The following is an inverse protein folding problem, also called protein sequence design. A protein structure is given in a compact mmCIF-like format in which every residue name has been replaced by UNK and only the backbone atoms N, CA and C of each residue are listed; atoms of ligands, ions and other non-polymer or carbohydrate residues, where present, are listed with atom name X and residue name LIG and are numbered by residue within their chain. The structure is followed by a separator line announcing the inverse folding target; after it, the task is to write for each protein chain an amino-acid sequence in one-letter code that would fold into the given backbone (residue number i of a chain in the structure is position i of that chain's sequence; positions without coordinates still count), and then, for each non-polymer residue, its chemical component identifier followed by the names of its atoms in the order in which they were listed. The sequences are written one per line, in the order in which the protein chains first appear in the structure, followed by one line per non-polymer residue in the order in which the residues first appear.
data_IF_198501318140
#
_entry.id   IF_198501318140
#
_cell.length_a   1.000
_cell.length_b   1.000
_cell.length_c   1.000
_cell.angle_alpha   90.00
_cell.angle_beta   90.00
_cell.angle_gamma   90.00
#
_symmetry.space_group_name_H-M   'P 1'
#
loop_
_entity.id
_entity.type
_entity.pdbx_description
1 polymer ?
#
# COMPACT_ATOMS: atom_id res chain seq x y z
N UNK A 1 20.92 9.93 27.32
CA UNK A 1 21.56 10.68 26.70
C UNK A 1 22.53 9.62 26.51
N UNK A 2 22.38 8.88 25.14
CA UNK A 2 23.52 8.27 24.57
C UNK A 2 24.13 8.33 22.88
N UNK A 3 25.37 9.39 22.82
CA UNK A 3 25.99 9.94 21.76
C UNK A 3 25.51 8.77 20.61
N UNK A 4 25.37 9.22 19.17
CA UNK A 4 24.61 8.44 18.23
C UNK A 4 25.99 8.19 17.49
N UNK A 5 26.41 6.44 18.02
CA UNK A 5 27.78 6.44 16.86
C UNK A 5 28.03 6.57 15.70
N UNK A 6 29.25 7.01 15.05
CA UNK A 6 29.52 7.27 14.43
C UNK A 6 29.02 5.75 13.23
N UNK A 7 28.85 5.45 12.21
CA UNK A 7 28.87 4.30 11.37
C UNK A 7 29.99 3.85 11.00
N UNK A 8 30.35 2.76 11.49
CA UNK A 8 31.30 1.46 10.97
C UNK A 8 31.28 1.34 9.55
N UNK A 9 32.79 0.83 9.07
CA UNK A 9 32.52 0.34 7.59
C UNK A 9 32.03 -1.23 7.14
N UNK A 10 31.09 -1.59 6.42
CA UNK A 10 30.81 -3.24 6.58
C UNK A 10 32.26 -3.90 6.97
N UNK A 11 33.36 -3.47 6.33
CA UNK A 11 34.27 -4.28 6.48
C UNK A 11 35.17 -4.42 7.81
N UNK A 12 34.35 -3.89 8.51
CA UNK A 12 35.11 -3.72 10.39
C UNK A 12 34.17 -4.15 11.09
N UNK A 13 32.70 -3.77 10.88
CA UNK A 13 31.58 -4.28 11.51
C UNK A 13 30.75 -5.49 11.07
N UNK A 14 31.25 -6.31 10.22
CA UNK A 14 30.57 -7.08 10.22
C UNK A 14 30.91 -8.40 10.84
N UNK A 15 30.32 -9.09 11.29
CA UNK A 15 31.02 -10.74 12.07
C UNK A 15 31.73 -11.37 10.45
N UNK A 16 32.25 -12.05 10.76
CA UNK A 16 33.37 -13.42 9.97
C UNK A 16 32.69 -14.14 9.03
N UNK A 17 32.40 -14.32 7.84
CA UNK A 17 31.18 -15.04 7.48
C UNK A 17 31.65 -16.58 7.71
N UNK A 18 32.52 -17.07 8.12
CA UNK A 18 33.05 -18.40 8.67
C UNK A 18 32.25 -18.63 10.05
N UNK A 19 32.57 -17.73 10.91
CA UNK A 19 32.15 -17.97 12.18
C UNK A 19 30.72 -17.31 12.21
N UNK A 20 29.96 -17.24 11.85
CA UNK A 20 28.81 -16.77 11.42
C UNK A 20 27.60 -18.05 12.75
N UNK A 21 28.05 -19.38 12.88
CA UNK A 21 27.32 -20.69 13.46
C UNK A 21 27.74 -20.12 15.17
N UNK A 22 28.86 -18.84 15.28
CA UNK A 22 29.44 -18.97 16.64
C UNK A 22 28.77 -17.53 17.42
N UNK A 23 28.09 -16.86 16.33
CA UNK A 23 27.51 -15.86 16.58
C UNK A 23 26.44 -15.61 17.44
N UNK A 24 25.94 -14.88 18.32
CA UNK A 24 24.73 -14.62 18.88
C UNK A 24 23.57 -14.12 18.26
N UNK A 25 22.72 -14.31 18.05
CA UNK A 25 21.26 -13.32 17.43
C UNK A 25 21.41 -12.31 17.59
N UNK A 26 21.61 -11.43 18.57
CA UNK A 26 21.71 -10.57 18.77
C UNK A 26 22.67 -9.14 17.87
N UNK A 27 23.93 -9.92 17.61
CA UNK A 27 25.06 -9.55 16.98
C UNK A 27 24.72 -9.72 15.73
N UNK A 28 24.41 -11.02 15.13
CA UNK A 28 23.96 -10.88 13.55
C UNK A 28 22.64 -9.58 13.59
N UNK A 29 21.42 -9.45 14.24
CA UNK A 29 20.36 -8.15 14.15
C UNK A 29 21.03 -7.02 14.25
N UNK A 30 22.05 -6.89 14.90
CA UNK A 30 22.52 -5.70 14.66
C UNK A 30 23.40 -4.97 13.63
N UNK A 31 24.20 -6.00 13.30
CA UNK A 31 24.77 -5.73 12.09
C UNK A 31 23.86 -5.66 11.13
N UNK A 32 22.69 -6.26 10.50
CA UNK A 32 21.74 -5.96 10.02
C UNK A 32 21.39 -4.57 9.76
N UNK A 33 20.81 -4.42 10.90
CA UNK A 33 20.28 -2.97 11.44
C UNK A 33 21.24 -2.01 10.64
N UNK A 34 22.88 -1.92 11.10
CA UNK A 34 24.27 -1.01 10.97
C UNK A 34 23.73 -1.08 9.59
N UNK A 35 23.92 -2.12 8.57
CA UNK A 35 23.59 -1.89 6.93
C UNK A 35 22.84 -1.67 6.63
N UNK A 36 20.89 -2.35 7.05
CA UNK A 36 19.67 -1.13 6.55
C UNK A 36 19.91 -0.04 7.09
N UNK A 37 20.52 1.06 7.98
CA UNK A 37 20.88 2.37 8.28
C UNK A 37 21.51 3.02 7.04
N UNK A 38 22.86 2.20 7.18
CA UNK A 38 23.61 2.58 6.08
C UNK A 38 23.12 2.72 4.78
N UNK A 39 22.26 2.05 4.39
CA UNK A 39 22.17 1.35 2.64
C UNK A 39 20.67 1.51 2.44
N UNK A 40 19.98 1.76 3.28
CA UNK A 40 18.28 1.86 3.58
C UNK A 40 17.95 3.61 3.92
N UNK A 41 18.75 4.61 3.67
CA UNK A 41 18.44 5.47 4.56
C UNK A 41 17.10 6.06 4.15
N UNK A 42 16.15 6.56 4.93
CA UNK A 42 14.95 7.33 5.11
C UNK A 42 15.26 8.39 4.48
N UNK A 43 14.31 8.77 3.07
CA UNK A 43 13.81 9.98 2.59
C UNK A 43 14.21 10.99 3.00
N UNK A 44 14.95 11.89 2.73
CA UNK A 44 15.51 13.13 3.63
C UNK A 44 15.04 14.47 4.07
N UNK A 45 13.29 14.35 3.47
CA UNK A 45 12.48 15.16 4.07
C UNK A 45 11.60 14.76 5.52
N UNK A 46 12.07 13.29 6.10
CA UNK A 46 11.92 13.04 7.97
C UNK A 46 12.88 13.81 8.59
N UNK A 47 14.06 14.66 8.20
CA UNK A 47 14.76 15.11 9.55
C UNK A 47 14.38 16.37 10.04
N UNK A 48 13.40 16.94 9.34
CA UNK A 48 12.50 18.22 10.17
C UNK A 48 11.26 18.07 10.20
N UNK A 49 11.57 17.57 11.67
CA UNK A 49 10.58 17.66 12.79
C UNK A 49 10.45 17.08 14.33
N UNK A 50 12.14 16.93 14.76
CA UNK A 50 12.20 16.45 15.71
C UNK A 50 13.08 17.65 16.70
N UNK A 51 13.34 19.06 16.53
CA UNK A 51 13.49 19.77 17.45
C UNK A 51 12.34 21.22 17.21
N UNK A 52 11.33 20.46 18.67
CA UNK A 52 10.67 21.84 18.85
C UNK A 52 11.37 22.63 19.95
N UNK A 53 11.56 23.77 19.47
CA UNK A 53 12.27 25.29 20.61
C UNK A 53 11.48 26.11 20.00
N UNK A 54 11.38 27.00 21.50
CA UNK A 54 9.98 28.18 21.25
C UNK A 54 10.25 29.39 20.28
N UNK A 55 9.56 30.05 19.54
CA UNK A 55 9.31 31.00 19.04
C UNK A 55 9.55 32.56 19.54
N UNK A 56 10.41 33.21 18.77
CA UNK A 56 10.34 34.54 18.92
C UNK A 56 10.25 35.19 18.05
N UNK A 57 9.93 36.78 17.79
CA UNK A 57 9.51 37.36 16.53
C UNK A 57 11.16 38.03 15.69
N UNK A 58 10.63 39.08 14.10
CA UNK A 58 11.69 39.02 13.17
C UNK A 58 12.57 40.13 12.98
N UNK A 59 13.43 40.30 13.13
CA UNK A 59 14.71 41.43 13.34
C UNK A 59 15.94 41.44 12.00
N UNK A 60 15.35 42.18 11.14
CA UNK A 60 16.16 43.08 9.78
C UNK A 60 17.55 42.61 10.14
N UNK A 61 18.41 41.90 8.91
CA UNK A 61 19.24 42.67 7.83
C UNK A 61 20.97 42.23 8.80
N UNK A 62 21.79 41.63 7.94
CA UNK A 62 23.21 42.10 7.15
C UNK A 62 24.33 42.30 8.44
N UNK A 63 25.39 41.32 8.54
CA UNK A 63 26.91 41.84 8.00
C UNK A 63 27.21 40.19 8.45
N UNK A 64 28.51 40.18 7.55
CA UNK A 64 29.14 38.99 7.16
C UNK A 64 30.60 38.70 8.03
N UNK A 65 31.44 38.19 8.12
CA UNK A 65 32.99 37.79 8.24
C UNK A 65 32.66 36.93 10.01
N UNK A 66 33.34 35.69 9.88
CA UNK A 66 33.92 35.02 10.44
C UNK A 66 33.85 34.62 11.90
N UNK A 67 33.73 33.19 12.34
CA UNK A 67 34.56 32.42 12.97
C UNK A 67 33.97 30.93 12.68
N UNK A 68 34.94 30.34 12.47
CA UNK A 68 35.16 29.11 12.37
C UNK A 68 34.98 28.07 13.91
N UNK A 69 33.70 27.17 13.85
CA UNK A 69 33.50 26.36 14.78
C UNK A 69 32.69 24.83 14.32
N UNK A 70 34.37 23.99 13.80
CA UNK A 70 33.59 22.68 13.61
C UNK A 70 32.69 22.19 14.15
N UNK A 71 31.45 22.01 13.88
CA UNK A 71 30.69 21.00 14.36
C UNK A 71 29.18 20.59 13.24
N UNK A 72 29.32 20.41 12.18
CA UNK A 72 28.62 20.40 11.35
C UNK A 72 28.92 18.55 10.23
N UNK A 73 29.91 18.13 10.93
CA UNK A 73 30.95 16.76 10.41
C UNK A 73 29.55 15.52 10.82
N UNK A 74 28.27 15.35 10.54
CA UNK A 74 27.21 14.49 11.11
C UNK A 74 26.47 13.83 9.67
N UNK A 75 27.01 14.23 8.47
CA UNK A 75 26.55 13.85 7.30
C UNK A 75 27.00 13.64 6.22
N UNK A 76 28.28 14.32 6.48
CA UNK A 76 29.49 14.09 5.55
C UNK A 76 29.72 12.16 4.95
N UNK A 77 30.55 12.30 5.78
CA UNK A 77 31.34 10.69 6.36
C UNK A 77 30.27 9.30 6.24
N UNK A 78 28.82 9.60 6.27
CA UNK A 78 27.98 8.37 5.86
C UNK A 78 27.81 8.49 4.80
N UNK A 79 27.66 9.65 4.00
CA UNK A 79 27.27 9.06 2.22
C UNK A 79 29.17 9.10 1.86
N UNK A 80 30.05 8.86 2.43
CA UNK A 80 31.70 8.76 1.89
C UNK A 80 31.36 7.22 1.73
N UNK A 81 31.10 6.65 2.91
CA UNK A 81 30.49 5.07 3.38
C UNK A 81 29.81 4.64 2.85
N UNK A 82 28.56 4.94 2.02
CA UNK A 82 27.55 4.38 1.48
C UNK A 82 27.95 4.42 0.26
N UNK A 83 28.66 5.27 -0.72
CA UNK A 83 29.06 5.48 -1.93
C UNK A 83 30.56 4.84 -2.26
N UNK A 84 31.09 4.17 -1.28
CA UNK A 84 32.44 3.28 -1.12
C UNK A 84 31.99 1.79 -2.02
N UNK A 85 32.49 1.75 -3.28
CA UNK A 85 32.40 0.60 -3.98
C UNK A 85 32.72 -0.72 -3.86
N UNK A 86 34.01 -0.53 -2.71
CA UNK A 86 34.49 -1.71 -1.72
C UNK A 86 33.48 -2.27 -0.53
N UNK A 87 33.06 -1.53 0.16
CA UNK A 87 32.60 -1.40 0.79
C UNK A 87 31.04 -1.70 0.82
N UNK A 88 30.66 -1.66 -0.33
CA UNK A 88 29.35 -2.25 -0.67
C UNK A 88 29.55 -3.42 -1.38
N UNK A 89 30.53 -3.71 -2.21
CA UNK A 89 31.00 -5.04 -2.69
C UNK A 89 31.36 -5.60 -1.99
N UNK A 90 31.56 -5.51 -0.71
CA UNK A 90 31.64 -6.20 0.70
C UNK A 90 30.32 -6.82 1.34
N UNK A 91 29.64 -5.83 1.60
CA UNK A 91 28.27 -5.91 2.20
C UNK A 91 27.31 -7.18 1.59
N UNK A 92 27.43 -6.81 0.41
CA UNK A 92 26.79 -7.97 -0.99
C UNK A 92 27.25 -8.96 -0.64
N UNK A 93 28.49 -9.77 -0.70
CA UNK A 93 28.88 -10.68 -0.74
C UNK A 93 28.38 -11.40 0.74
N UNK A 94 28.74 -10.67 1.44
CA UNK A 94 28.23 -10.86 3.17
C UNK A 94 26.74 -11.73 3.09
N UNK A 95 25.72 -10.61 2.17
CA UNK A 95 24.71 -10.72 2.74
C UNK A 95 24.05 -11.88 1.56
N UNK A 96 24.42 -12.40 0.80
CA UNK A 96 24.11 -13.04 -0.30
C UNK A 96 24.51 -14.48 0.44
N UNK A 97 26.08 -14.39 1.38
CA UNK A 97 26.54 -15.94 1.92
C UNK A 97 25.27 -16.27 2.88
N UNK A 98 24.92 -15.03 3.77
CA UNK A 98 24.29 -14.63 5.22
C UNK A 98 23.07 -15.75 4.48
N UNK A 99 22.16 -15.15 3.56
CA UNK A 99 21.46 -15.96 2.99
C UNK A 99 21.12 -17.03 2.59
N UNK A 100 22.68 -17.61 1.98
CA UNK A 100 22.24 -18.70 1.84
C UNK A 100 22.81 -20.03 2.47
N UNK A 101 22.97 -19.25 3.42
CA UNK A 101 23.00 -20.20 4.80
C UNK A 101 22.39 -19.97 6.41
N UNK A 102 21.23 -19.29 6.28
CA UNK A 102 20.81 -18.99 7.29
C UNK A 102 20.02 -19.85 7.99
N UNK A 103 19.36 -20.90 6.98
CA UNK A 103 18.63 -21.97 7.57
C UNK A 103 19.08 -23.26 8.50
N UNK A 104 20.61 -22.54 8.37
CA UNK A 104 21.73 -23.50 8.76
C UNK A 104 22.28 -23.10 10.20
N UNK A 105 22.29 -21.76 10.46
CA UNK A 105 22.16 -20.99 12.18
C UNK A 105 20.93 -21.59 13.20
N UNK A 106 21.75 -22.07 13.75
CA UNK A 106 21.27 -22.55 14.88
C UNK A 106 20.57 -21.18 16.37
N UNK A 107 21.49 -20.09 15.70
CA UNK A 107 21.15 -19.16 16.99
C UNK A 107 20.11 -18.23 16.99
N UNK A 108 19.31 -18.80 16.37
CA UNK A 108 17.84 -17.74 16.12
C UNK A 108 16.92 -18.38 17.16
N UNK A 109 16.65 -18.09 18.35
CA UNK A 109 15.73 -18.18 19.12
C UNK A 109 14.24 -18.93 18.94
N UNK A 110 14.22 -17.90 17.34
CA UNK A 110 12.19 -18.35 17.35
C UNK A 110 12.77 -18.04 15.42
N UNK A 111 11.68 -18.55 14.90
CA UNK A 111 11.27 -18.77 13.23
C UNK A 111 10.98 -17.36 12.94
N UNK A 112 10.69 -16.79 13.85
CA UNK A 112 9.81 -15.35 13.40
C UNK A 112 11.21 -14.15 13.22
N UNK A 113 12.33 -14.38 14.54
CA UNK A 113 13.60 -13.75 14.43
C UNK A 113 14.17 -13.92 13.47
N UNK A 114 14.49 -15.06 13.16
CA UNK A 114 14.97 -15.79 11.80
C UNK A 114 14.57 -14.81 10.24
N UNK A 115 13.13 -14.78 10.40
CA UNK A 115 12.34 -14.60 9.06
C UNK A 115 12.99 -12.72 8.73
N UNK A 116 12.71 -11.97 10.21
CA UNK A 116 13.12 -10.41 10.20
C UNK A 116 14.48 -10.39 9.73
N UNK A 117 15.25 -11.48 10.29
CA UNK A 117 17.15 -11.35 9.71
C UNK A 117 17.12 -11.28 8.13
N UNK A 118 16.34 -12.30 7.48
CA UNK A 118 15.58 -12.46 5.97
C UNK A 118 15.43 -11.44 5.63
N UNK A 119 14.69 -10.66 6.31
CA UNK A 119 13.54 -9.94 5.37
C UNK A 119 14.65 -8.37 5.36
N UNK A 120 15.57 -7.87 6.65
CA UNK A 120 16.46 -6.87 6.62
C UNK A 120 17.45 -7.68 5.70
N UNK A 121 18.34 -8.47 5.60
CA UNK A 121 19.07 -8.92 4.54
C UNK A 121 18.74 -9.04 3.12
N UNK A 122 17.62 -9.24 2.78
CA UNK A 122 17.07 -9.13 1.92
C UNK A 122 16.44 -7.96 1.06
N UNK A 123 15.83 -6.59 2.32
CA UNK A 123 16.15 -5.44 1.69
C UNK A 123 17.38 -4.49 1.33
N UNK A 124 18.52 -5.10 2.76
CA UNK A 124 19.65 -4.16 1.54
C UNK A 124 20.04 -5.07 0.33
N UNK A 125 20.24 -6.23 0.26
CA UNK A 125 20.60 -6.83 -0.91
C UNK A 125 20.07 -5.91 -2.02
N UNK A 126 18.93 -6.03 -1.60
CA UNK A 126 17.50 -5.14 -3.38
C UNK A 126 18.04 -3.80 -3.28
N UNK A 127 18.62 -3.23 -2.40
CA UNK A 127 18.90 -1.76 -2.58
C UNK A 127 20.23 -1.37 -3.60
N UNK A 128 21.09 -2.62 -3.12
CA UNK A 128 22.60 -2.65 -4.12
C UNK A 128 21.87 -2.92 -5.61
N UNK A 129 20.93 -3.68 -5.70
CA UNK A 129 20.68 -3.99 -7.11
C UNK A 129 19.41 -2.42 -8.05
N UNK A 130 18.93 -2.18 -6.96
CA UNK A 130 18.23 -0.63 -7.50
C UNK A 130 19.34 0.23 -7.58
N UNK A 131 20.39 0.01 -6.83
CA UNK A 131 21.26 1.20 -7.56
C UNK A 131 21.97 0.63 -8.31
N UNK A 132 22.52 -0.17 -8.68
CA UNK A 132 23.21 -0.63 -10.45
C UNK A 132 21.91 -0.63 -10.95
N UNK A 133 21.01 -0.79 -11.13
CA UNK A 133 19.92 -0.79 -11.69
C UNK A 133 19.47 0.88 -12.42
N UNK A 134 19.95 1.70 -11.76
CA UNK A 134 20.19 3.41 -11.81
C UNK A 134 20.56 3.99 -12.77
N UNK A 135 21.72 3.26 -13.63
CA UNK A 135 22.74 3.03 -14.94
C UNK A 135 21.69 2.28 -15.68
N UNK A 136 20.99 1.07 -15.60
CA UNK A 136 20.26 0.42 -16.51
C UNK A 136 18.59 1.42 -16.82
N UNK A 137 18.03 1.40 -17.93
CA UNK A 137 16.85 2.34 -18.05
C UNK A 137 16.04 1.04 -17.42
N UNK A 138 14.66 1.90 -16.87
CA UNK A 138 13.43 1.78 -16.07
C UNK A 138 12.97 0.23 -16.00
N UNK A 139 13.52 -0.18 -14.68
CA UNK A 139 13.06 -1.92 -14.86
C UNK A 139 11.44 -1.83 -14.58
N UNK A 140 10.03 -1.06 -15.40
CA UNK A 140 9.20 -1.98 -14.59
C UNK A 140 8.69 -3.51 -14.34
N UNK A 141 8.17 -3.76 -13.61
CA UNK A 141 7.76 -5.08 -13.14
C UNK A 141 6.66 -5.29 -13.43
N UNK A 142 6.95 -6.33 -14.36
CA UNK A 142 5.20 -7.03 -14.50
C UNK A 142 5.23 -8.04 -13.52
N UNK A 143 3.81 -8.10 -12.59
CA UNK A 143 3.69 -9.11 -12.20
C UNK A 143 2.24 -9.82 -12.75
N UNK A 144 1.80 -11.15 -12.14
CA UNK A 144 0.71 -11.91 -12.72
C UNK A 144 0.33 -12.18 -11.66
N UNK A 145 -0.87 -12.17 -11.41
CA UNK A 145 -2.11 -12.43 -10.27
C UNK A 145 -2.96 -13.49 -10.57
N UNK A 146 -2.78 -14.77 -9.64
CA UNK A 146 -4.24 -16.13 -9.87
C UNK A 146 -4.70 -15.82 -8.58
N UNK A 147 -6.22 -15.34 -8.84
CA UNK A 147 -7.03 -15.77 -7.65
C UNK A 147 -8.08 -16.99 -7.85
N UNK A 148 -8.85 -18.03 -6.95
CA UNK A 148 -9.25 -18.73 -7.39
C UNK A 148 -10.68 -18.15 -6.97
N UNK A 149 -11.57 -18.11 -7.73
CA UNK A 149 -12.65 -17.54 -7.77
C UNK A 149 -14.13 -18.99 -7.30
N UNK A 150 -14.50 -18.51 -6.06
CA UNK A 150 -15.65 -19.44 -5.65
C UNK A 150 -17.08 -19.43 -6.00
N UNK A 151 -17.42 -20.03 -7.01
CA UNK A 151 -18.88 -19.71 -7.54
C UNK A 151 -20.05 -20.18 -6.38
N UNK A 152 -19.86 -21.58 -6.07
CA UNK A 152 -20.80 -21.94 -4.95
C UNK A 152 -21.19 -20.91 -3.88
N UNK A 153 -19.83 -20.12 -3.60
CA UNK A 153 -20.81 -18.90 -2.33
C UNK A 153 -21.92 -17.78 -3.00
N UNK A 154 -22.62 -18.23 -3.81
CA UNK A 154 -23.52 -17.41 -4.92
C UNK A 154 -25.11 -18.08 -4.59
N UNK A 155 -25.14 -19.48 -4.24
CA UNK A 155 -26.31 -20.06 -4.45
C UNK A 155 -27.29 -20.25 -5.80
N UNK A 156 -25.93 -20.65 -6.86
CA UNK A 156 -27.10 -21.12 -7.91
C UNK A 156 -26.87 -22.75 -7.99
N UNK A 157 -28.44 -22.72 -7.46
CA UNK A 157 -28.59 -24.07 -7.59
C UNK A 157 -28.74 -24.35 -9.36
N UNK A 158 -28.60 -25.35 -10.43
CA UNK A 158 -28.66 -25.49 -11.64
C UNK A 158 -27.56 -26.09 -12.28
N UNK A 159 -27.86 -27.57 -11.92
CA UNK A 159 -27.56 -28.70 -13.03
C UNK A 159 -26.40 -28.35 -14.32
N UNK A 160 -25.47 -28.77 -14.27
CA UNK A 160 -23.97 -29.54 -15.08
C UNK A 160 -23.09 -28.84 -14.75
N UNK A 161 -21.99 -29.90 -14.22
CA UNK A 161 -21.06 -30.36 -14.02
C UNK A 161 -20.04 -29.09 -14.48
N UNK A 162 -20.21 -27.69 -14.21
CA UNK A 162 -19.04 -26.97 -14.43
C UNK A 162 -18.15 -26.91 -13.09
N UNK A 163 -17.01 -26.52 -13.29
CA UNK A 163 -15.66 -26.32 -11.70
C UNK A 163 -16.48 -25.42 -10.86
N UNK A 164 -16.72 -26.01 -9.86
CA UNK A 164 -17.30 -25.26 -8.62
C UNK A 164 -15.98 -23.96 -8.16
N UNK A 165 -15.40 -23.63 -9.16
CA UNK A 165 -14.02 -22.33 -9.06
C UNK A 165 -13.69 -22.17 -10.25
N UNK A 166 -13.42 -20.79 -10.37
CA UNK A 166 -12.91 -20.18 -11.90
C UNK A 166 -11.57 -19.54 -11.62
N UNK A 167 -10.95 -19.96 -11.98
CA UNK A 167 -9.32 -18.64 -11.90
C UNK A 167 -9.68 -17.56 -12.41
N UNK A 168 -9.23 -16.46 -12.16
CA UNK A 168 -9.14 -15.09 -12.03
C UNK A 168 -7.55 -14.56 -12.19
N UNK A 169 -7.19 -14.31 -13.87
CA UNK A 169 -5.78 -13.84 -13.93
C UNK A 169 -6.29 -12.25 -13.71
N UNK A 170 -4.94 -12.00 -13.12
CA UNK A 170 -4.54 -9.82 -13.29
C UNK A 170 -3.20 -9.98 -13.66
N UNK A 171 -2.98 -9.20 -15.27
CA UNK A 171 -1.68 -9.11 -15.11
C UNK A 171 -1.40 -7.13 -14.94
N UNK A 172 -0.64 -6.78 -14.03
CA UNK A 172 -0.16 -5.18 -13.77
C UNK A 172 1.08 -5.43 -14.46
N UNK A 173 1.65 -3.86 -14.10
CA UNK A 173 3.20 -3.36 -14.27
C UNK A 173 2.54 -2.27 -12.78
N UNK A 174 4.09 -2.91 -12.25
CA UNK A 174 4.24 -1.91 -10.86
C UNK A 174 5.46 -1.09 -11.71
N UNK A 175 5.30 0.10 -11.32
CA UNK A 175 6.68 1.12 -11.50
C UNK A 175 7.51 1.43 -10.29
N UNK A 176 8.28 2.25 -10.82
CA UNK A 176 9.34 2.28 -8.87
C UNK A 176 8.60 3.50 -8.08
N UNK A 177 7.87 3.10 -7.16
CA UNK A 177 7.49 3.89 -6.82
C UNK A 177 8.20 4.50 -5.15
N UNK A 178 8.28 5.84 -5.12
CA UNK A 178 8.76 6.43 -4.41
C UNK A 178 10.20 6.76 -4.71
N UNK A 179 10.59 6.43 -6.02
CA UNK A 179 11.79 7.20 -6.57
C UNK A 179 12.02 8.83 -6.54
N UNK A 180 11.28 9.86 -7.21
CA UNK A 180 11.67 10.73 -6.47
C UNK A 180 11.22 11.18 -5.31
N UNK A 181 12.06 11.51 -4.62
CA UNK A 181 12.35 12.39 -3.10
C UNK A 181 11.63 13.72 -3.17
N UNK A 182 11.34 14.28 -4.73
CA UNK A 182 10.50 15.20 -4.11
C UNK A 182 9.13 15.13 -3.98
N UNK A 183 8.44 13.66 -4.64
CA UNK A 183 7.07 13.30 -4.59
C UNK A 183 6.61 12.42 -4.64
N UNK A 184 6.12 12.17 -3.22
CA UNK A 184 6.24 11.09 -2.02
C UNK A 184 4.51 10.86 -2.43
N UNK A 185 4.32 10.82 -3.18
CA UNK A 185 2.54 10.65 -3.94
C UNK A 185 2.78 10.00 -4.92
N UNK A 186 3.63 9.25 -5.43
CA UNK A 186 3.71 8.33 -6.78
C UNK A 186 3.95 7.01 -6.02
N UNK A 187 3.36 6.61 -4.88
CA UNK A 187 3.53 5.49 -4.19
C UNK A 187 2.39 4.63 -4.50
N UNK A 188 1.00 4.85 -5.44
CA UNK A 188 0.80 4.17 -6.22
C UNK A 188 1.18 3.43 -7.37
N UNK A 189 2.22 3.50 -7.66
CA UNK A 189 2.97 2.30 -8.51
C UNK A 189 3.03 1.00 -8.47
N UNK A 190 3.01 0.80 -7.02
CA UNK A 190 3.41 -0.16 -5.94
C UNK A 190 2.13 -1.11 -6.09
N UNK A 191 2.08 -2.31 -6.15
CA UNK A 191 0.92 -3.11 -6.01
C UNK A 191 0.85 -3.60 -4.06
N UNK A 192 0.08 -3.38 -3.46
CA UNK A 192 0.21 -3.41 -1.94
C UNK A 192 -0.42 -4.38 -1.19
N UNK A 193 -0.26 -5.30 -0.09
CA UNK A 193 -0.78 -6.26 0.58
C UNK A 193 -2.24 -6.20 0.88
N UNK A 194 -2.29 -5.19 1.19
CA UNK A 194 -3.85 -4.91 1.37
C UNK A 194 -4.89 -5.48 0.18
N UNK A 195 -4.44 -5.29 -0.54
CA UNK A 195 -5.35 -4.76 -2.08
C UNK A 195 -5.40 -6.15 -2.87
N UNK A 196 -3.77 -7.28 -2.50
CA UNK A 196 -4.34 -8.75 -2.60
C UNK A 196 -4.94 -9.21 -1.92
N UNK A 197 -4.60 -8.90 -0.42
CA UNK A 197 -6.00 -9.87 0.73
C UNK A 197 -7.36 -9.41 0.07
N UNK A 198 -7.47 -8.40 0.13
CA UNK A 198 -8.90 -7.87 0.04
C UNK A 198 -9.18 -8.57 -1.82
N UNK A 199 -8.53 -8.79 -2.63
CA UNK A 199 -9.25 -9.76 -3.83
C UNK A 199 -9.06 -10.94 -3.98
N UNK A 200 -8.11 -11.76 -3.15
CA UNK A 200 -8.47 -13.01 -2.47
C UNK A 200 -9.67 -13.47 -2.24
N UNK A 201 -9.94 -12.51 -0.48
CA UNK A 201 -11.17 -12.75 0.18
C UNK A 201 -12.59 -12.70 -1.01
N UNK A 202 -12.09 -11.60 -1.93
CA UNK A 202 -13.48 -11.40 -2.81
C UNK A 202 -13.53 -12.63 -3.40
N UNK A 203 -12.32 -13.50 -4.59
CA UNK A 203 -12.61 -14.45 -5.23
C UNK A 203 -12.77 -15.70 -4.06
N UNK A 204 -12.54 -15.76 -3.36
CA UNK A 204 -12.59 -17.18 -2.28
C UNK A 204 -14.25 -17.03 -1.69
N UNK A 205 -14.89 -15.65 -0.97
CA UNK A 205 -16.70 -15.57 -0.97
C UNK A 205 -16.68 -14.44 -1.17
N UNK A 206 -17.25 -13.96 -2.37
CA UNK A 206 -17.95 -12.73 -3.23
C UNK A 206 -19.22 -12.35 -2.03
N UNK A 207 -20.06 -13.46 -1.38
CA UNK A 207 -20.91 -12.84 -0.60
C UNK A 207 -20.57 -12.31 0.21
N UNK A 208 -19.20 -12.37 0.95
CA UNK A 208 -18.71 -11.84 1.97
C UNK A 208 -19.26 -10.16 1.99
N UNK A 209 -18.42 -10.03 1.27
CA UNK A 209 -18.59 -8.66 0.24
C UNK A 209 -19.38 -8.04 -0.61
N UNK A 210 -21.20 -8.41 -0.53
CA UNK A 210 -21.86 -8.23 -0.72
C UNK A 210 -21.85 -8.29 -2.63
N UNK A 211 -21.16 -9.16 -3.07
CA UNK A 211 -20.64 -8.49 -4.35
C UNK A 211 -21.39 -9.36 -5.47
N UNK A 212 -22.92 -10.19 -4.78
CA UNK A 212 -23.26 -11.10 -5.65
C UNK A 212 -24.48 -10.67 -6.57
N UNK A 213 -24.93 -11.25 -7.47
CA UNK A 213 -26.34 -10.97 -8.10
C UNK A 213 -27.61 -10.77 -7.50
N UNK A 214 -27.71 -11.41 -6.23
CA UNK A 214 -28.36 -11.04 -5.11
C UNK A 214 -28.37 -10.08 -3.94
N UNK A 215 -27.48 -9.66 -3.99
CA UNK A 215 -26.85 -8.09 -3.40
C UNK A 215 -26.68 -7.10 -4.31
N UNK A 216 -26.46 -7.20 -5.50
CA UNK A 216 -26.20 -5.98 -6.22
C UNK A 216 -27.15 -6.11 -7.30
N UNK A 217 -27.74 -4.88 -7.57
CA UNK A 217 -28.37 -4.76 -8.86
C UNK A 217 -27.80 -5.34 -10.03
N UNK A 218 -28.58 -5.39 -11.06
CA UNK A 218 -28.28 -5.49 -12.01
C UNK A 218 -27.42 -4.88 -13.03
N UNK A 219 -26.95 -3.62 -12.39
CA UNK A 219 -26.45 -2.52 -12.70
C UNK A 219 -25.44 -1.62 -12.14
N UNK A 220 -24.75 -2.44 -11.30
CA UNK A 220 -24.44 -1.58 -9.78
C UNK A 220 -23.40 -0.78 -10.21
N UNK A 221 -23.45 0.20 -9.61
CA UNK A 221 -21.93 1.01 -9.79
C UNK A 221 -21.23 1.18 -8.95
N UNK A 222 -19.78 1.02 -9.08
CA UNK A 222 -18.55 0.60 -8.33
C UNK A 222 -17.60 1.03 -8.29
N UNK A 223 -16.97 1.82 -7.24
CA UNK A 223 -15.96 2.74 -7.28
C UNK A 223 -14.57 2.36 -6.92
N UNK A 224 -13.37 2.04 -7.17
CA UNK A 224 -12.39 2.13 -6.16
C UNK A 224 -12.02 3.37 -6.31
N UNK A 225 -11.47 3.44 -4.97
CA UNK A 225 -10.92 5.25 -4.34
C UNK A 225 -9.48 4.43 -4.05
N UNK A 226 -8.40 5.17 -4.57
CA UNK A 226 -7.02 5.15 -4.32
C UNK A 226 -6.27 4.14 -5.14
N UNK A 227 -6.54 3.45 -6.59
CA UNK A 227 -7.05 2.40 -7.11
C UNK A 227 -4.99 2.48 -7.49
N UNK A 228 -4.72 3.34 -7.40
CA UNK A 228 -3.32 2.52 -7.27
C UNK A 228 -2.74 2.11 -9.37
N UNK A 229 -2.14 0.65 -8.99
CA UNK A 229 -2.16 -0.18 -10.03
C UNK A 229 -3.52 -0.67 -10.35
N UNK A 230 -4.43 -0.68 -9.77
CA UNK A 230 -6.22 -1.30 -9.92
C UNK A 230 -6.15 -2.66 -10.15
N UNK A 231 -5.28 -3.53 -9.17
CA UNK A 231 -5.54 -5.04 -8.78
C UNK A 231 -7.04 -4.98 -8.37
N UNK A 232 -7.68 -4.68 -7.84
CA UNK A 232 -9.16 -4.53 -6.86
C UNK A 232 -9.66 -4.37 -8.00
N UNK A 233 -9.73 -3.05 -9.10
CA UNK A 233 -10.98 -2.62 -9.75
C UNK A 233 -10.70 -3.59 -11.38
N UNK A 234 -9.40 -4.45 -11.66
CA UNK A 234 -9.11 -5.43 -12.68
C UNK A 234 -10.11 -6.43 -12.14
N UNK A 235 -9.95 -6.84 -11.33
CA UNK A 235 -10.38 -8.12 -10.57
C UNK A 235 -11.96 -8.36 -10.64
N UNK A 236 -12.29 -6.69 -9.76
CA UNK A 236 -13.70 -7.16 -9.87
C UNK A 236 -14.26 -6.47 -11.35
N UNK A 237 -13.75 -6.08 -12.32
CA UNK A 237 -14.23 -6.42 -13.97
C UNK A 237 -14.59 -7.97 -14.51
N UNK A 238 -13.18 -8.89 -13.81
CA UNK A 238 -13.17 -10.33 -14.48
C UNK A 238 -14.12 -11.18 -13.84
N UNK A 239 -14.58 -10.81 -12.22
CA UNK A 239 -15.47 -11.41 -10.74
C UNK A 239 -16.12 -11.19 -11.47
N UNK A 240 -17.18 -9.88 -11.21
CA UNK A 240 -18.61 -9.72 -11.17
C UNK A 240 -19.50 -10.46 -12.36
N UNK A 241 -19.04 -10.23 -13.78
CA UNK A 241 -19.79 -10.82 -14.57
C UNK A 241 -20.31 -12.74 -14.46
N UNK A 242 -19.11 -13.22 -14.12
CA UNK A 242 -19.27 -14.51 -13.61
C UNK A 242 -20.08 -14.74 -12.27
N UNK A 243 -20.28 -14.12 -11.63
CA UNK A 243 -21.49 -13.66 -10.64
C UNK A 243 -22.42 -13.08 -11.19
N UNK A 244 -22.77 -13.24 -12.36
CA UNK A 244 -24.01 -13.00 -13.08
C UNK A 244 -24.52 -11.32 -13.03
N UNK A 245 -23.80 -10.92 -12.67
CA UNK A 245 -24.04 -9.06 -12.91
C UNK A 245 -24.00 -8.36 -14.12
N UNK A 246 -24.92 -8.29 -14.65
CA UNK A 246 -25.26 -8.27 -16.35
C UNK A 246 -24.34 -6.76 -16.76
N UNK A 247 -24.63 -5.60 -16.04
CA UNK A 247 -24.00 -4.14 -16.94
C UNK A 247 -23.42 -3.49 -15.59
N UNK A 248 -22.86 -4.19 -14.85
CA UNK A 248 -21.75 -3.25 -13.41
C UNK A 248 -20.95 -2.17 -14.39
N UNK A 249 -21.11 -0.80 -13.47
CA UNK A 249 -20.60 -0.04 -14.02
C UNK A 249 -19.55 0.36 -13.27
N UNK A 250 -18.17 0.21 -13.82
CA UNK A 250 -16.74 0.20 -12.95
C UNK A 250 -15.68 1.89 -13.02
N UNK A 251 -15.43 2.31 -12.09
CA UNK A 251 -14.50 3.44 -12.31
C UNK A 251 -13.52 3.36 -11.05
N UNK A 252 -12.54 3.11 -11.57
CA UNK A 252 -11.02 3.03 -10.44
C UNK A 252 -10.70 4.06 -10.62
N UNK A 253 -10.48 4.84 -8.98
CA UNK A 253 -10.23 6.11 -8.98
C UNK A 253 -8.73 6.23 -8.57
N UNK A 254 -8.11 7.68 -8.64
CA UNK A 254 -6.29 8.09 -7.70
C UNK A 254 -6.41 9.31 -8.18
N UNK A 255 -5.79 10.26 -7.64
CA UNK A 255 -5.14 11.73 -7.64
C UNK A 255 -3.88 11.81 -8.53
N UNK A 256 -2.64 10.97 -8.29
CA UNK A 256 -1.22 11.27 -9.22
C UNK A 256 -1.46 10.74 -11.02
N UNK A 257 -1.44 11.66 -11.19
CA UNK A 257 -1.55 11.62 -12.96
C UNK A 257 -0.82 10.68 -13.28
N UNK A 258 0.57 10.53 -13.06
CA UNK A 258 1.78 8.94 -13.04
C UNK A 258 0.64 7.63 -13.06
N UNK A 259 0.40 7.88 -11.84
CA UNK A 259 -0.57 6.70 -11.21
C UNK A 259 -1.64 6.49 -12.34
N UNK A 260 -2.42 7.46 -12.56
CA UNK A 260 -3.44 7.35 -13.59
C UNK A 260 -3.12 6.77 -14.97
N UNK A 261 -2.07 7.13 -15.30
CA UNK A 261 -1.48 6.75 -17.02
C UNK A 261 -1.09 5.34 -16.21
N UNK A 262 -0.49 4.39 -15.12
CA UNK A 262 -0.21 3.14 -15.50
C UNK A 262 -1.33 2.44 -14.91
N UNK A 263 -2.30 2.79 -13.94
CA UNK A 263 -3.57 2.23 -14.00
C UNK A 263 -4.11 2.10 -15.34
N UNK A 264 -4.35 3.42 -16.14
CA UNK A 264 -4.89 3.08 -17.79
C UNK A 264 -4.16 2.13 -18.43
N UNK A 265 -3.02 1.86 -18.52
CA UNK A 265 -2.06 0.85 -19.25
C UNK A 265 -2.21 -0.80 -18.53
N UNK A 266 -2.50 -0.86 -17.29
CA UNK A 266 -3.20 -1.88 -17.10
C UNK A 266 -4.73 -2.23 -17.10
N UNK A 267 -5.46 -1.04 -17.02
CA UNK A 267 -6.90 -1.44 -17.27
C UNK A 267 -6.81 -2.34 -19.05
N UNK A 268 -6.15 -1.49 -19.71
CA UNK A 268 -5.63 -2.12 -21.31
C UNK A 268 -5.66 -3.02 -21.41
N UNK A 269 -4.48 -3.31 -20.89
CA UNK A 269 -3.69 -4.87 -20.81
C UNK A 269 -4.54 -6.31 -20.17
N UNK A 270 -5.57 -5.46 -19.67
CA UNK A 270 -6.29 -6.68 -18.57
C UNK A 270 -8.21 -7.10 -19.67
N UNK A 271 -7.90 -6.30 -20.30
CA UNK A 271 -9.54 -5.70 -21.54
C UNK A 271 -9.17 -4.95 -22.48
N UNK A 272 -8.66 -5.75 -23.93
CA UNK A 272 -8.08 -4.82 -24.44
C UNK A 272 -9.43 -4.59 -25.36
N UNK A 273 -9.14 -3.81 -26.03
CA UNK A 273 -10.22 -3.21 -26.89
C UNK A 273 -10.40 -4.44 -27.78
N UNK A 274 -12.01 -4.68 -28.28
CA UNK A 274 -12.46 -5.86 -29.39
C UNK A 274 -12.09 -5.18 -30.73
N UNK A 275 -11.56 -5.98 -31.82
CA UNK A 275 -10.83 -4.84 -32.52
C UNK A 275 -11.90 -4.15 -33.60
N UNK A 276 -11.34 -2.95 -34.35
CA UNK A 276 -11.76 -2.00 -35.09
C UNK A 276 -13.14 -2.37 -36.21
N UNK A 277 -14.08 -2.43 -35.90
CA UNK A 277 -15.20 -3.24 -37.10
C UNK A 277 -16.63 -3.48 -36.66
N UNK A 278 -16.91 -3.45 -35.06
CA UNK A 278 -18.39 -3.22 -34.75
C UNK A 278 -18.21 -2.72 -33.28
N UNK A 279 -19.56 -1.68 -32.84
CA UNK A 279 -20.12 -0.92 -32.22
C UNK A 279 -19.37 -0.90 -30.93
N UNK A 280 -18.30 -0.06 -30.88
CA UNK A 280 -17.50 -0.08 -29.45
C UNK A 280 -18.29 -0.33 -28.32
N UNK A 281 -17.97 -1.19 -27.80
CA UNK A 281 -18.79 -1.85 -26.44
C UNK A 281 -17.99 -0.71 -25.28
N UNK A 282 -18.60 0.20 -24.59
CA UNK A 282 -17.50 0.82 -23.57
C UNK A 282 -16.88 0.33 -22.71
N UNK A 283 -15.44 0.37 -22.28
CA UNK A 283 -15.09 -0.25 -21.58
C UNK A 283 -15.66 -0.41 -20.20
N UNK A 284 -15.31 -1.99 -20.02
CA UNK A 284 -16.07 -2.66 -18.77
C UNK A 284 -15.99 -1.97 -17.35
N UNK A 285 -14.58 -0.96 -17.29
CA UNK A 285 -13.68 -0.16 -16.57
C UNK A 285 -13.32 1.24 -16.99
N UNK A 286 -13.21 1.98 -16.14
CA UNK A 286 -12.64 3.06 -16.69
C UNK A 286 -11.72 4.01 -15.66
N UNK A 287 -10.91 4.66 -15.93
CA UNK A 287 -9.92 5.51 -14.97
C UNK A 287 -10.47 6.67 -14.68
N UNK A 288 -10.51 7.50 -13.76
CA UNK A 288 -10.87 8.72 -13.30
C UNK A 288 -9.92 9.34 -12.38
N UNK A 289 -9.81 10.93 -12.30
CA UNK A 289 -8.93 11.48 -11.61
C UNK A 289 -9.48 11.87 -10.16
N UNK A 290 -9.19 11.50 -8.95
CA UNK A 290 -10.19 11.74 -7.76
C UNK A 290 -8.88 12.32 -6.99
N UNK A 291 -9.42 13.64 -6.62
CA UNK A 291 -8.88 14.40 -5.11
C UNK A 291 -9.59 14.58 -3.83
N UNK A 292 -9.42 13.77 -2.91
CA UNK A 292 -10.77 13.68 -2.09
C UNK A 292 -10.74 14.66 -0.97
N UNK A 293 -9.39 15.68 -1.16
CA UNK A 293 -9.32 17.14 -0.53
C UNK A 293 -10.44 18.04 -1.07
N UNK A 294 -10.32 18.26 -2.07
CA UNK A 294 -11.12 18.82 -3.34
C UNK A 294 -11.84 18.01 -4.51
N UNK A 295 -12.98 16.73 -4.26
CA UNK A 295 -13.41 16.46 -5.11
C UNK A 295 -14.27 16.94 -6.07
N UNK A 296 -14.22 16.76 -7.40
CA UNK A 296 -15.25 17.18 -8.45
C UNK A 296 -16.07 16.03 -8.74
N UNK A 297 -17.34 15.97 -7.69
CA UNK A 297 -17.91 15.45 -8.53
C UNK A 297 -19.34 15.93 -9.19
N UNK A 298 -19.13 16.97 -10.15
CA UNK A 298 -20.30 17.60 -11.27
C UNK A 298 -20.12 17.39 -12.63
N UNK A 299 -19.28 16.11 -12.93
CA UNK A 299 -19.06 15.56 -13.74
C UNK A 299 -18.89 13.91 -14.00
N UNK A 300 -19.37 13.94 -15.30
CA UNK A 300 -18.93 11.88 -15.51
C UNK A 300 -17.67 11.59 -15.86
N UNK A 301 -17.01 10.63 -14.81
CA UNK A 301 -17.86 9.50 -14.51
C UNK A 301 -18.40 9.39 -13.34
N UNK A 302 -17.96 10.30 -12.02
CA UNK A 302 -18.61 10.62 -10.90
C UNK A 302 -19.46 11.71 -10.25
N UNK A 303 -20.13 12.47 -11.48
CA UNK A 303 -21.52 12.58 -11.00
C UNK A 303 -22.67 12.16 -10.78
N UNK A 304 -22.27 10.79 -10.33
CA UNK A 304 -23.69 9.86 -9.61
C UNK A 304 -22.66 8.88 -8.83
N UNK A 305 -23.70 8.79 -7.49
CA UNK A 305 -23.57 8.43 -6.46
C UNK A 305 -23.24 6.01 -7.04
N UNK A 306 -21.96 6.03 -5.99
CA UNK A 306 -22.26 4.56 -5.96
C UNK A 306 -23.04 3.44 -5.20
N UNK A 307 -23.17 2.32 -5.75
CA UNK A 307 -23.65 1.56 -5.09
C UNK A 307 -22.81 0.58 -3.93
N UNK A 308 -21.77 0.52 -4.92
CA UNK A 308 -20.57 0.16 -3.59
C UNK A 308 -19.00 0.72 -3.61
N UNK A 309 -18.65 1.34 -2.99
CA UNK A 309 -16.98 1.82 -2.84
C UNK A 309 -15.65 0.93 -1.79
N UNK A 310 -14.68 0.88 -2.29
CA UNK A 310 -13.79 -0.08 -2.48
C UNK A 310 -12.32 0.82 -2.14
N UNK A 311 -11.87 0.62 -1.13
CA UNK A 311 -10.07 1.01 -0.83
C UNK A 311 -9.43 0.54 -0.18
N UNK A 312 -8.02 0.17 -0.62
CA UNK A 312 -7.29 -0.51 -0.08
C UNK A 312 -5.88 0.12 0.16
N UNK A 313 -5.68 0.40 1.21
CA UNK A 313 -4.35 0.97 2.06
C UNK A 313 -4.28 2.21 1.59
N UNK A 314 -5.38 3.01 1.80
CA UNK A 314 -5.16 4.31 1.37
C UNK A 314 -4.75 5.53 2.30
N UNK A 315 -5.08 5.29 3.71
CA UNK A 315 -4.71 5.66 4.84
C UNK A 315 -3.58 5.61 4.94
N UNK A 316 -2.58 6.78 4.92
CA UNK A 316 -1.10 6.43 5.46
C UNK A 316 -0.66 7.96 6.10
N UNK A 317 -1.56 9.03 6.25
CA UNK A 317 -1.81 10.30 7.07
C UNK A 317 -2.83 10.48 7.62
N UNK A 318 -2.65 10.93 8.69
CA UNK A 318 -4.50 11.58 9.54
C UNK A 318 -5.52 12.20 8.88
N UNK A 319 -5.15 12.98 7.91
CA UNK A 319 -5.77 13.62 6.92
C UNK A 319 -6.66 12.92 6.04
N UNK A 320 -6.02 11.81 5.66
CA UNK A 320 -6.50 11.12 4.59
C UNK A 320 -8.03 10.25 5.18
N UNK A 321 -7.83 9.89 6.50
CA UNK A 321 -9.07 9.18 7.01
C UNK A 321 -10.02 10.47 6.54
N UNK A 322 -10.34 11.21 7.51
CA UNK A 322 -11.35 12.84 7.10
C UNK A 322 -11.23 12.98 5.81
N UNK A 323 -10.45 13.11 4.94
CA UNK A 323 -10.64 13.27 3.41
C UNK A 323 -11.85 12.37 2.87
N UNK A 324 -10.71 11.34 3.17
CA UNK A 324 -11.98 10.07 2.74
C UNK A 324 -13.28 9.80 3.22
N UNK A 325 -13.59 10.05 4.55
CA UNK A 325 -14.99 10.36 4.90
C UNK A 325 -15.48 11.12 4.22
N UNK A 326 -15.36 12.47 4.16
CA UNK A 326 -16.69 13.29 3.28
C UNK A 326 -16.05 13.34 2.12
N UNK A 327 -15.60 12.42 1.57
CA UNK A 327 -15.33 12.38 0.04
C UNK A 327 -16.80 11.02 -0.44
N UNK A 328 -16.35 10.25 0.47
CA UNK A 328 -17.08 8.40 1.02
C UNK A 328 -18.42 9.53 0.61
N UNK A 329 -18.62 10.27 1.61
CA UNK A 329 -20.05 10.46 2.12
C UNK A 329 -20.76 11.70 0.87
N UNK A 330 -19.87 12.06 0.31
CA UNK A 330 -21.15 11.96 -1.01
C UNK A 330 -21.45 11.42 -2.38
N UNK A 331 -20.54 10.78 -1.99
CA UNK A 331 -20.26 9.42 -3.27
C UNK A 331 -21.19 8.65 -2.93
N UNK A 332 -21.51 7.84 -1.98
CA UNK A 332 -21.90 6.72 -1.90
C UNK A 332 -24.06 6.78 -1.30
N UNK A 333 -24.21 5.57 -2.07
CA UNK A 333 -26.06 5.97 -2.29
C UNK A 333 -26.66 5.79 -0.75
N UNK A 334 -27.65 6.14 -0.40
CA UNK A 334 -28.42 5.78 0.83
C UNK A 334 -28.08 4.52 1.41
N UNK A 335 -28.24 3.26 0.53
CA UNK A 335 -28.47 1.89 0.54
C UNK A 335 -27.04 1.31 0.32
N UNK A 336 -26.04 1.93 -0.06
CA UNK A 336 -24.74 1.44 -0.14
C UNK A 336 -23.18 1.38 0.48
N UNK A 337 -22.33 0.41 0.50
CA UNK A 337 -21.41 0.12 0.86
C UNK A 337 -20.17 0.56 0.99
N UNK A 338 -19.32 0.58 1.51
CA UNK A 338 -18.05 1.11 1.85
C UNK A 338 -17.07 0.33 1.98
N UNK A 339 -16.28 -0.59 1.71
CA UNK A 339 -14.90 -1.56 1.67
C UNK A 339 -13.81 -0.62 2.15
N UNK A 340 -13.56 -0.78 3.33
CA UNK A 340 -11.95 -0.15 3.27
C UNK A 340 -11.14 -1.61 3.70
N UNK A 341 -10.19 -1.96 3.02
CA UNK A 341 -9.06 -2.43 3.39
C UNK A 341 -8.09 -2.31 3.99
N UNK A 342 -6.91 -2.22 5.32
CA UNK A 342 -6.05 -1.19 5.72
C UNK A 342 -5.12 -1.98 6.63
N UNK A 343 -3.39 -1.81 5.60
CA UNK A 343 -2.61 -2.44 6.30
C UNK A 343 -2.36 -2.06 7.88
N UNK A 344 -2.22 -2.45 8.80
CA UNK A 344 -2.31 -2.41 10.34
C UNK A 344 -0.21 -2.17 10.92
N UNK A 345 0.02 -1.32 10.96
CA UNK A 345 1.67 -2.02 11.66
C UNK A 345 1.91 -1.02 12.68
N UNK A 346 1.99 -1.67 13.76
CA UNK A 346 2.52 -1.74 15.12
C UNK A 346 3.66 -0.77 15.58
N UNK A 347 4.50 -0.75 14.80
CA UNK A 347 5.81 0.19 14.72
C UNK A 347 5.91 0.98 14.08
N UNK A 348 6.80 2.32 13.86
CA UNK A 348 7.17 3.32 12.79
C UNK A 348 6.18 4.07 12.85
N UNK A 349 6.87 4.94 11.65
CA UNK A 349 5.86 5.91 11.57
C UNK A 349 4.27 6.42 10.88
N UNK A 350 3.82 5.11 10.97
CA UNK A 350 2.69 4.86 10.55
C UNK A 350 1.91 3.94 11.79
N UNK A 351 2.11 3.86 12.83
CA UNK A 351 1.55 3.06 14.23
C UNK A 351 0.36 4.29 14.55
N UNK A 352 -0.87 3.52 14.92
CA UNK A 352 -1.95 4.22 15.09
C UNK A 352 -3.10 5.25 13.85
N UNK A 353 -2.51 4.82 12.37
CA UNK A 353 -2.91 5.30 11.21
C UNK A 353 -4.35 5.07 11.02
N UNK A 354 -4.85 2.78 11.45
CA UNK A 354 -5.69 2.52 11.79
C UNK A 354 -7.02 3.21 12.59
N UNK A 355 -6.51 3.85 13.28
CA UNK A 355 -6.89 4.55 14.97
C UNK A 355 -7.82 5.80 14.08
N UNK A 356 -7.09 6.28 13.34
CA UNK A 356 -7.73 7.39 12.68
C UNK A 356 -9.03 7.30 11.64
N UNK A 357 -9.12 6.47 11.43
CA UNK A 357 -10.10 5.80 10.52
C UNK A 357 -11.31 5.40 11.70
N UNK A 358 -10.96 4.93 12.48
CA UNK A 358 -12.04 4.56 13.79
C UNK A 358 -12.33 5.95 14.07
N UNK A 359 -11.11 6.84 14.21
CA UNK A 359 -12.03 7.91 15.53
C UNK A 359 -12.86 8.35 13.80
N UNK A 360 -12.28 8.77 12.12
CA UNK A 360 -13.27 9.81 11.29
C UNK A 360 -15.01 9.07 11.13
N UNK A 361 -14.55 7.91 11.15
CA UNK A 361 -15.74 7.02 10.36
C UNK A 361 -17.09 6.26 12.22
N UNK A 362 -16.77 7.44 13.10
CA UNK A 362 -17.39 7.13 14.54
C UNK A 362 -18.67 7.81 14.45
N UNK A 363 -19.28 8.14 13.28
CA UNK A 363 -21.34 8.51 13.30
C UNK A 363 -20.99 9.81 13.73
N UNK A 364 -19.98 10.24 14.64
CA UNK A 364 -20.61 12.05 15.16
C UNK A 364 -19.99 13.04 14.26
N UNK A 365 -18.55 12.94 13.64
CA UNK A 365 -18.38 13.68 13.02
C UNK A 365 -18.89 13.28 11.33
N UNK A 366 -18.56 14.94 10.53
CA UNK A 366 -19.01 14.53 9.18
C UNK A 366 -20.19 14.53 8.43
N UNK A 367 -20.22 14.92 7.20
CA UNK A 367 -21.80 14.74 6.47
C UNK A 367 -22.21 13.24 6.93
N UNK A 368 -23.57 14.36 7.20
CA UNK A 368 -24.94 13.79 7.10
C UNK A 368 -26.01 13.38 5.92
N UNK A 369 -26.48 12.15 5.48
CA UNK A 369 -27.15 11.79 4.17
C UNK A 369 -28.49 12.78 4.68
N UNK A 370 -29.29 12.49 3.35
CA UNK A 370 -30.81 13.34 3.24
C UNK A 370 -32.13 12.96 4.40
N UNK A 371 -31.69 12.00 5.25
CA UNK A 371 -32.27 11.53 6.21
C UNK A 371 -31.82 11.74 7.70
N UNK A 372 -30.82 12.11 8.15
CA UNK A 372 -29.55 12.46 8.98
C UNK A 372 -29.14 11.26 9.65
N UNK A 373 -28.84 10.21 9.09
CA UNK A 373 -28.28 9.04 9.22
C UNK A 373 -26.58 9.35 8.70
N UNK A 374 -26.10 9.49 10.19
CA UNK A 374 -24.34 9.34 9.62
C UNK A 374 -23.56 8.28 8.99
N UNK A 375 -22.73 8.50 8.50
CA UNK A 375 -21.80 7.63 7.72
C UNK A 375 -20.56 6.72 9.09
N UNK A 376 -21.02 5.45 9.20
CA UNK A 376 -19.87 5.21 10.57
C UNK A 376 -19.48 3.68 10.16
N UNK A 377 -19.01 3.14 10.43
CA UNK A 377 -18.45 1.51 10.63
C UNK A 377 -19.27 0.85 10.93
N UNK A 378 -20.20 -0.19 10.63
CA UNK A 378 -20.97 -1.00 10.65
C UNK A 378 -20.91 -2.46 11.23
N UNK A 379 -19.37 -2.52 10.25
CA UNK A 379 -18.49 -4.04 10.84
C UNK A 379 -17.11 -3.81 10.56
N UNK A 380 -16.25 -5.06 11.39
CA UNK A 380 -14.95 -4.68 11.61
C UNK A 380 -14.14 -6.24 11.49
N UNK A 381 -13.57 -6.98 10.90
CA UNK A 381 -12.85 -8.00 10.60
C UNK A 381 -11.53 -7.64 10.84
N UNK A 382 -10.64 -8.47 11.43
CA UNK A 382 -9.25 -8.41 11.17
C UNK A 382 -9.05 -10.15 10.38
N UNK A 383 -7.31 -9.79 9.91
CA UNK A 383 -6.82 -10.69 9.16
C UNK A 383 -5.47 -10.88 9.47
N UNK A 384 -4.46 -12.01 10.05
CA UNK A 384 -3.33 -11.78 10.15
C UNK A 384 -2.83 -11.92 8.90
N UNK A 385 -1.65 -11.26 8.98
CA UNK A 385 -0.66 -11.51 7.81
C UNK A 385 -0.18 -12.75 7.53
N UNK A 386 -0.58 -13.14 6.12
CA UNK A 386 0.11 -14.65 5.29
C UNK A 386 1.28 -14.45 5.10
N UNK A 387 2.22 -15.66 5.35
CA UNK A 387 3.23 -15.95 5.21
C UNK A 387 3.57 -15.13 3.69
N UNK A 388 4.90 -14.36 3.25
CA UNK A 388 5.10 -14.04 1.94
C UNK A 388 4.61 -12.63 1.57
N UNK A 389 3.43 -12.58 2.21
CA UNK A 389 2.63 -11.12 1.91
C UNK A 389 2.40 -9.77 2.34
N UNK A 390 2.68 -8.78 1.76
CA UNK A 390 3.45 -7.70 2.32
C UNK A 390 4.43 -7.13 2.67
N UNK A 391 4.57 -6.55 3.93
CA UNK A 391 6.17 -5.76 4.24
C UNK A 391 6.15 -5.82 5.48
N UNK A 392 7.71 -6.22 6.04
CA UNK A 392 8.15 -7.10 6.96
C UNK A 392 7.24 -6.02 8.61
N UNK A 393 7.30 -5.12 8.14
CA UNK A 393 6.66 -3.95 9.56
C UNK A 393 5.43 -4.08 9.51
N UNK A 394 4.46 -4.75 8.37
CA UNK A 394 2.82 -5.00 8.36
C UNK A 394 2.87 -5.82 9.55
N UNK A 395 1.50 -5.70 10.33
CA UNK A 395 1.32 -6.86 11.48
C UNK A 395 -0.07 -7.25 11.61
N UNK A 396 -1.00 -7.00 10.80
CA UNK A 396 -2.60 -7.33 10.45
C UNK A 396 -3.09 -6.31 9.26
N UNK A 397 -3.64 -6.97 9.01
CA UNK A 397 -4.98 -6.00 8.25
C UNK A 397 -6.10 -5.94 8.46
N UNK A 398 -7.15 -5.60 8.34
CA UNK A 398 -8.34 -4.80 9.09
C UNK A 398 -9.45 -4.32 7.91
N UNK A 399 -10.65 -4.74 8.05
CA UNK A 399 -11.24 -5.09 6.65
C UNK A 399 -12.72 -4.21 7.49
N UNK A 400 -12.92 -2.82 7.13
CA UNK A 400 -14.07 -2.14 7.72
C UNK A 400 -15.19 -2.07 6.59
N UNK A 401 -16.30 -2.69 7.46
CA UNK A 401 -17.69 -2.43 6.30
C UNK A 401 -18.40 -0.89 6.68
N UNK A 402 -18.19 -0.20 5.85
CA UNK A 402 -18.74 1.14 6.12
C UNK A 402 -19.94 1.66 5.44
N UNK A 403 -21.05 2.08 6.10
CA UNK A 403 -22.42 2.63 5.79
C UNK A 403 -23.43 3.69 5.93
N UNK A 404 -24.46 4.06 5.91
CA UNK A 404 -25.00 5.22 6.81
C UNK A 404 -25.80 4.27 7.38
N UNK A 405 -25.69 4.50 8.84
CA UNK A 405 -26.54 4.10 10.34
C UNK A 405 -27.77 4.59 10.06
N UNK A 406 -28.91 4.01 10.76
CA UNK A 406 -29.99 4.45 10.69
C UNK A 406 -29.54 6.00 12.37
N UNK A 407 -30.13 6.98 11.68
CA UNK A 407 -30.05 7.60 13.22
C UNK A 407 -30.84 6.98 14.00
N UNK A 408 -29.92 7.06 14.84
CA UNK A 408 -31.08 7.04 16.70
C UNK A 408 -31.48 8.51 17.17
N UNK A 409 -32.78 8.28 16.69
CA UNK A 409 -33.66 9.47 17.77
C UNK A 409 -33.50 9.33 18.93
N UNK A 410 -32.68 9.88 19.60
CA UNK A 410 -32.84 10.10 21.08
C UNK A 410 -33.99 11.12 21.19
N UNK A 411 -35.34 11.17 21.50
CA UNK A 411 -36.09 11.69 21.59
C UNK A 411 -35.70 12.48 22.62
#
# INVERSE_FOLDING_TARGET
MGSARRPLPPSSSLPAIRSLHEQSESRILSALSGLSALYCPLPTTLAFQTSLAPKHPPGVADSGYASDNDDNRKGEDSCELRDDPYERSFAGRWLTRFLASVEELACFESEESRQDAIDKASSVLASFLSQEVADAEDVEITREYQFVLNLHSCGIEGHNASPGCETIAVQLTDGLAGRDNADHTDVGLQSWGAAFIFTELMCANPARLNLTGKTLSSSPRIIELGAGTGLVGIALGKVLPRLGVSAPTLVATDFHPTVLANLQANLVRNFPPMGEGQNAVPPLIQSAPLDWETPNLSAPPLNEQADVLVATDVVYDHKHAVWLRDCVARMLKPDGVFWLMLTVRTTGKFQGVSETVRASFNGRDGLRNLWGCPLMILDEENFARPNGIGRGDESEYRLFRIGWAPGTYTE
#
